data_IF_668235021174
#
_entry.id   IF_668235021174
#
_cell.length_a   1.000
_cell.length_b   1.000
_cell.length_c   1.000
_cell.angle_alpha   90.00
_cell.angle_beta   90.00
_cell.angle_gamma   90.00
#
_symmetry.space_group_name_H-M   'P 1'
#
loop_
_entity.id
_entity.type
_entity.pdbx_description
1 polymer ?
#
# COMPACT_ATOMS: atom_id res chain seq x y z
N UNK A 1 -20.74 -7.65 -4.66
CA UNK A 1 -20.47 -8.77 -4.00
C UNK A 1 -20.39 -8.70 -2.22
N UNK A 2 -21.38 -9.47 -1.76
CA UNK A 2 -21.60 -9.16 -0.30
C UNK A 2 -20.60 -9.97 0.11
N UNK A 3 -20.16 -9.19 1.39
CA UNK A 3 -19.22 -10.10 2.30
C UNK A 3 -19.68 -10.41 3.81
N UNK A 4 -20.14 -11.32 3.82
CA UNK A 4 -20.36 -11.74 5.45
C UNK A 4 -19.44 -11.40 6.83
N UNK A 5 -18.38 -11.66 6.29
CA UNK A 5 -17.49 -11.42 7.66
C UNK A 5 -15.93 -10.67 7.38
N UNK A 6 -15.69 -9.79 8.10
CA UNK A 6 -14.32 -8.98 7.88
C UNK A 6 -12.99 -9.71 8.35
N UNK A 7 -12.79 -9.89 7.37
CA UNK A 7 -11.65 -10.97 7.62
C UNK A 7 -10.10 -10.12 7.68
N UNK A 8 -10.40 -8.55 7.19
CA UNK A 8 -9.42 -7.75 6.86
C UNK A 8 -9.01 -7.32 5.67
N UNK A 9 -8.14 -6.48 5.24
CA UNK A 9 -8.14 -5.27 4.34
C UNK A 9 -7.96 -6.32 2.95
N UNK A 10 -6.38 -7.36 3.09
CA UNK A 10 -6.70 -7.70 1.72
C UNK A 10 -7.11 -9.08 1.37
N UNK A 11 -8.06 -9.52 2.11
CA UNK A 11 -8.89 -10.85 1.94
C UNK A 11 -10.75 -10.20 1.50
N UNK A 12 -10.58 -9.04 1.91
CA UNK A 12 -11.68 -8.00 1.23
C UNK A 12 -11.84 -7.63 -0.04
N UNK A 13 -10.44 -6.96 -0.92
CA UNK A 13 -9.81 -6.89 -2.17
C UNK A 13 -9.93 -8.16 -2.91
N UNK A 14 -9.42 -9.47 -1.71
CA UNK A 14 -9.41 -10.48 -2.95
C UNK A 14 -10.60 -11.52 -3.26
N UNK A 15 -11.38 -10.59 -2.80
CA UNK A 15 -12.86 -11.20 -3.15
C UNK A 15 -13.30 -10.78 -4.60
N UNK A 16 -13.28 -9.33 -4.78
CA UNK A 16 -12.90 -8.47 -6.12
C UNK A 16 -12.34 -9.09 -7.25
N UNK A 17 -10.97 -9.16 -6.69
CA UNK A 17 -10.08 -9.36 -7.77
C UNK A 17 -10.26 -10.86 -7.88
N UNK A 18 -10.62 -12.01 -7.43
CA UNK A 18 -10.80 -13.20 -7.73
C UNK A 18 -12.21 -13.21 -8.80
N UNK A 19 -13.13 -12.43 -8.31
CA UNK A 19 -13.84 -12.17 -9.12
C UNK A 19 -13.43 -11.48 -10.79
N UNK A 20 -12.70 -10.35 -10.79
CA UNK A 20 -12.29 -9.71 -11.81
C UNK A 20 -11.50 -10.95 -12.49
N UNK A 21 -10.74 -11.41 -11.91
CA UNK A 21 -10.20 -12.63 -12.81
C UNK A 21 -10.61 -14.07 -13.46
N UNK A 22 -11.89 -14.18 -12.58
CA UNK A 22 -13.40 -15.00 -13.45
C UNK A 22 -13.62 -14.09 -14.78
N UNK A 23 -13.69 -12.94 -14.70
CA UNK A 23 -14.29 -12.30 -15.91
C UNK A 23 -13.14 -11.68 -16.84
N UNK A 24 -11.71 -12.36 -16.88
CA UNK A 24 -11.08 -11.82 -17.47
C UNK A 24 -10.56 -10.98 -17.47
N UNK A 25 -10.83 -9.56 -16.50
CA UNK A 25 -10.49 -8.44 -17.16
C UNK A 25 -8.90 -8.75 -16.67
N UNK A 26 -7.88 -7.31 -17.35
CA UNK A 26 -6.47 -6.96 -17.52
C UNK A 26 -6.11 -6.37 -16.41
N UNK A 27 -6.67 -5.61 -16.12
CA UNK A 27 -6.58 -4.74 -14.67
C UNK A 27 -7.59 -4.43 -13.86
N UNK A 28 -7.38 -4.33 -12.60
CA UNK A 28 -8.45 -3.78 -11.19
C UNK A 28 -8.27 -2.80 -10.74
N UNK A 29 -8.90 -1.66 -10.28
CA UNK A 29 -8.95 -0.60 -9.31
C UNK A 29 -9.43 -1.15 -8.26
N UNK A 30 -8.76 -0.84 -6.97
CA UNK A 30 -8.71 -1.12 -5.47
C UNK A 30 -8.71 0.45 -5.27
N UNK A 31 -9.52 0.81 -4.70
CA UNK A 31 -10.47 2.27 -3.93
C UNK A 31 -10.78 2.45 -2.41
N UNK A 32 -10.40 2.91 -1.59
CA UNK A 32 -11.55 2.92 -0.52
C UNK A 32 -12.40 3.76 -1.05
N UNK A 33 -13.62 3.13 -0.04
CA UNK A 33 -15.25 4.07 -0.41
C UNK A 33 -15.29 5.76 0.07
N UNK A 34 -14.47 6.21 0.30
CA UNK A 34 -14.19 7.69 0.54
C UNK A 34 -13.07 8.67 -0.83
N UNK A 35 -12.24 7.68 -1.75
CA UNK A 35 -11.97 8.14 -2.37
C UNK A 35 -12.69 8.99 -3.99
N UNK A 36 -12.50 9.90 -4.00
CA UNK A 36 -13.07 10.63 -4.92
C UNK A 36 -12.17 11.18 -6.62
N UNK A 37 -12.50 10.77 -7.61
CA UNK A 37 -11.89 11.01 -8.51
C UNK A 37 -12.17 11.93 -9.47
N UNK A 38 -11.70 13.46 -9.75
CA UNK A 38 -12.15 14.74 -9.86
C UNK A 38 -12.11 14.82 -12.03
N UNK A 39 -11.18 14.08 -12.14
CA UNK A 39 -11.20 13.83 -13.66
C UNK A 39 -11.53 12.87 -14.68
N UNK A 40 -12.07 13.49 -15.47
CA UNK A 40 -13.26 12.43 -16.31
C UNK A 40 -12.31 11.09 -16.83
N UNK A 41 -11.25 11.46 -17.55
CA UNK A 41 -10.20 10.55 -18.14
C UNK A 41 -8.84 9.91 -17.04
N UNK A 42 -9.74 10.01 -15.95
CA UNK A 42 -8.56 9.20 -14.49
C UNK A 42 -8.42 7.63 -15.20
N UNK A 43 -8.65 7.05 -15.24
CA UNK A 43 -9.03 5.95 -15.23
C UNK A 43 -8.31 5.42 -16.93
N UNK A 44 -8.72 5.87 -17.66
CA UNK A 44 -8.35 5.96 -18.89
C UNK A 44 -6.79 5.79 -18.93
N UNK A 45 -6.43 7.40 -18.56
CA UNK A 45 -4.77 7.70 -18.41
C UNK A 45 -4.09 6.68 -17.44
N UNK A 46 -4.52 5.90 -16.50
CA UNK A 46 -3.89 5.09 -15.58
C UNK A 46 -3.41 3.60 -16.41
N UNK A 47 -4.37 3.31 -17.06
CA UNK A 47 -4.58 1.77 -18.41
C UNK A 47 -3.90 2.24 -18.95
N UNK A 48 -3.64 3.55 -19.93
CA UNK A 48 -3.31 3.37 -20.93
C UNK A 48 -1.34 3.57 -20.99
N UNK A 49 -0.66 4.09 -19.77
CA UNK A 49 0.37 4.15 -19.18
C UNK A 49 0.73 2.57 -18.73
N UNK A 50 -0.04 1.53 -17.75
CA UNK A 50 -0.08 0.74 -17.70
C UNK A 50 -0.05 0.05 -19.27
N UNK A 51 -0.25 -0.15 -19.80
CA UNK A 51 -0.23 -0.77 -21.61
C UNK A 51 0.49 -0.34 -21.75
N UNK A 52 1.31 0.74 -21.99
CA UNK A 52 2.52 1.28 -22.91
C UNK A 52 3.55 0.72 -21.83
N UNK A 53 3.55 0.13 -20.81
CA UNK A 53 4.81 -0.62 -20.26
C UNK A 53 4.35 -1.73 -19.22
N UNK A 54 4.30 -2.59 -19.96
CA UNK A 54 4.25 -4.00 -19.23
C UNK A 54 5.22 -4.44 -18.66
N UNK A 55 6.04 -3.93 -17.65
CA UNK A 55 6.65 -4.20 -16.28
C UNK A 55 6.06 -3.71 -15.50
N UNK A 56 4.68 -2.73 -15.40
CA UNK A 56 4.07 -1.98 -14.16
C UNK A 56 3.36 -2.84 -13.76
N UNK A 57 3.30 -3.49 -12.69
CA UNK A 57 2.29 -4.74 -11.93
C UNK A 57 1.34 -3.64 -11.30
N UNK A 58 1.93 -2.76 -10.20
CA UNK A 58 0.80 -1.54 -9.93
C UNK A 58 1.14 -0.18 -9.99
N UNK A 59 0.18 0.44 -10.48
CA UNK A 59 0.06 1.94 -10.50
C UNK A 59 -0.97 2.24 -9.48
N UNK A 60 -0.07 3.32 -8.64
CA UNK A 60 -0.41 4.27 -7.86
C UNK A 60 -0.41 6.04 -8.59
N UNK A 61 -1.01 6.57 -8.47
CA UNK A 61 -1.55 7.79 -8.29
C UNK A 61 -1.15 9.47 -7.39
N UNK A 62 -1.66 10.50 -7.71
CA UNK A 62 -1.29 11.63 -6.92
C UNK A 62 -2.33 11.63 -5.94
N UNK A 63 -2.60 11.25 -5.07
CA UNK A 63 -3.34 11.13 -3.91
C UNK A 63 -3.68 12.05 -2.75
N UNK A 64 -4.44 13.19 -2.95
CA UNK A 64 -4.67 14.02 -1.92
C UNK A 64 -5.64 13.95 -1.12
N UNK A 65 -5.46 14.45 0.63
CA UNK A 65 -5.84 14.40 1.27
C UNK A 65 -7.12 15.60 1.37
N UNK A 66 -7.82 15.42 2.38
CA UNK A 66 -8.93 16.81 2.67
C UNK A 66 -7.97 18.35 3.35
N UNK A 67 -6.32 18.08 3.67
CA UNK A 67 -6.02 18.85 4.05
C UNK A 67 -4.75 19.29 2.72
N UNK A 68 -4.97 18.78 1.63
CA UNK A 68 -4.37 19.00 0.54
C UNK A 68 -2.77 18.44 0.33
N UNK A 69 -2.71 17.28 1.70
CA UNK A 69 -1.17 16.57 1.63
C UNK A 69 -1.00 15.28 0.74
N UNK A 70 -0.19 15.19 0.11
CA UNK A 70 0.05 14.07 -0.78
C UNK A 70 0.09 12.36 -0.08
N UNK A 71 -0.41 11.98 -0.48
CA UNK A 71 -0.24 10.31 0.13
C UNK A 71 0.49 9.23 -0.58
N UNK A 72 0.78 9.49 -1.50
CA UNK A 72 1.92 9.11 -2.75
C UNK A 72 2.65 9.43 -3.61
N UNK A 73 3.59 9.31 -3.99
CA UNK A 73 4.36 7.64 -3.51
C UNK A 73 5.11 7.67 -1.94
N UNK A 74 5.35 6.23 -1.37
CA UNK A 74 5.46 6.06 -0.22
C UNK A 74 7.00 6.07 0.13
N UNK A 75 7.77 6.12 0.77
CA UNK A 75 9.53 5.74 1.05
C UNK A 75 9.27 4.20 1.08
N UNK A 76 10.90 3.83 0.91
CA UNK A 76 11.15 2.47 0.93
C UNK A 76 11.46 2.52 2.46
N UNK A 77 10.88 1.19 3.24
CA UNK A 77 11.33 0.96 4.79
C UNK A 77 12.38 0.43 4.86
N UNK A 78 13.60 0.98 5.28
CA UNK A 78 14.63 1.05 5.78
C UNK A 78 15.38 -0.03 7.32
N UNK A 79 16.04 -1.33 6.92
CA UNK A 79 16.30 -1.75 8.58
C UNK A 79 16.03 -1.05 10.00
N UNK A 80 16.85 0.27 9.82
CA UNK A 80 17.12 0.90 10.83
C UNK A 80 15.45 1.55 11.06
N UNK A 81 14.67 2.42 10.10
CA UNK A 81 13.54 3.01 10.38
C UNK A 81 12.72 1.90 11.12
N UNK A 82 12.79 0.70 10.71
CA UNK A 82 12.03 -0.51 11.14
C UNK A 82 12.86 -0.33 12.87
N UNK A 83 13.52 -0.95 12.89
CA UNK A 83 14.22 -0.91 14.50
C UNK A 83 14.05 0.18 15.34
N UNK A 84 14.21 1.37 14.71
CA UNK A 84 13.85 2.86 15.67
C UNK A 84 12.28 3.55 15.62
N UNK A 85 11.44 2.57 15.09
CA UNK A 85 10.06 2.84 14.71
C UNK A 85 9.28 3.29 16.04
N UNK A 86 9.94 2.78 17.28
CA UNK A 86 9.08 2.80 18.40
C UNK A 86 9.47 4.59 19.03
N UNK A 87 10.96 4.88 18.60
CA UNK A 87 11.69 6.27 19.00
C UNK A 87 10.77 7.49 17.62
N UNK A 88 10.99 6.77 16.86
CA UNK A 88 10.81 7.71 16.17
C UNK A 88 8.52 8.33 16.34
N UNK A 89 8.04 7.21 16.98
CA UNK A 89 6.46 7.55 16.97
C UNK A 89 6.95 7.92 18.36
N UNK A 90 7.66 8.31 19.58
CA UNK A 90 7.86 8.73 20.53
C UNK A 90 8.24 10.47 20.59
N UNK A 91 8.86 10.57 19.06
CA UNK A 91 9.35 11.69 18.42
C UNK A 91 8.44 12.74 17.88
N UNK A 92 7.42 11.49 17.29
CA UNK A 92 6.29 12.54 16.38
C UNK A 92 4.71 12.70 17.26
N UNK A 93 4.78 11.96 18.32
CA UNK A 93 4.14 12.41 19.32
C UNK A 93 4.38 13.50 20.01
N UNK A 94 6.06 13.88 20.46
CA UNK A 94 6.45 15.00 20.91
C UNK A 94 6.74 16.22 19.98
N UNK A 95 6.86 15.91 19.30
CA UNK A 95 7.71 17.29 17.75
C UNK A 95 6.44 17.43 17.01
N UNK A 96 5.21 16.78 16.87
CA UNK A 96 4.46 16.80 15.57
C UNK A 96 4.93 17.24 14.22
N UNK A 97 6.11 17.05 14.26
CA UNK A 97 6.65 17.26 13.29
C UNK A 97 7.14 15.25 12.25
N UNK A 98 6.17 15.57 10.99
CA UNK A 98 6.73 14.35 10.37
C UNK A 98 7.71 14.62 9.72
N UNK A 99 9.19 13.45 9.80
CA UNK A 99 10.11 13.48 8.86
C UNK A 99 9.84 14.26 7.51
N UNK A 100 10.31 15.25 7.21
CA UNK A 100 10.18 15.77 5.47
C UNK A 100 10.65 14.43 5.11
N UNK A 101 9.30 13.91 4.19
CA UNK A 101 9.72 13.32 2.93
C UNK A 101 10.33 13.54 1.38
N UNK A 102 11.30 12.99 1.18
CA UNK A 102 11.85 13.35 0.22
C UNK A 102 11.61 13.19 -0.98
N UNK A 103 10.12 12.95 -0.39
CA UNK A 103 9.55 12.08 -2.68
C UNK A 103 9.35 13.27 -3.22
N UNK A 104 9.84 13.32 -4.69
CA UNK A 104 8.98 13.47 -5.40
C UNK A 104 7.98 13.60 -6.25
N UNK A 105 6.83 14.48 -5.37
CA UNK A 105 5.24 13.98 -6.10
C UNK A 105 4.96 14.62 -7.29
N UNK A 106 6.14 15.66 -7.85
CA UNK A 106 5.55 16.28 -9.36
C UNK A 106 5.40 15.60 -10.49
N UNK A 107 6.88 14.81 -10.56
CA UNK A 107 7.38 13.89 -11.29
C UNK A 107 6.62 12.19 -11.22
N UNK A 108 6.24 11.72 -12.84
CA UNK A 108 5.85 10.35 -12.31
C UNK A 108 7.23 9.55 -12.88
N UNK A 109 6.89 8.36 -12.03
CA UNK A 109 8.48 7.21 -11.68
C UNK A 109 7.97 6.14 -11.29
N UNK A 110 8.94 5.43 -11.99
CA UNK A 110 8.99 4.20 -10.88
C UNK A 110 9.08 4.09 -9.48
N UNK A 111 8.48 3.93 -8.20
CA UNK A 111 8.56 3.85 -6.88
C UNK A 111 8.73 3.12 -6.19
N UNK A 112 9.02 3.12 -4.83
CA UNK A 112 9.20 1.52 -3.82
C UNK A 112 7.63 0.64 -3.38
N UNK A 113 6.80 2.21 -3.04
CA UNK A 113 5.51 1.41 -2.54
C UNK A 113 4.73 2.71 -2.67
N UNK A 114 3.14 2.25 -2.99
CA UNK A 114 2.34 3.44 -3.19
C UNK A 114 1.05 2.97 -2.46
N UNK A 115 0.44 4.18 -1.38
CA UNK A 115 -0.90 4.15 -0.69
C UNK A 115 -1.60 2.44 -1.20
N UNK A 116 -2.37 1.69 -0.08
CA UNK A 116 -3.47 0.86 -0.55
C UNK A 116 -4.84 1.48 -1.05
N UNK A 117 -5.01 3.12 -0.15
CA UNK A 117 -6.19 3.38 -0.49
C UNK A 117 -6.55 3.52 -2.05
N UNK A 118 -5.72 3.86 -3.05
CA UNK A 118 -6.33 3.71 -4.31
C UNK A 118 -5.38 3.01 -5.17
N UNK A 119 -5.30 2.07 -5.65
CA UNK A 119 -4.74 1.46 -6.39
C UNK A 119 -4.47 0.65 -7.65
N UNK A 120 -3.93 0.51 -8.86
CA UNK A 120 -4.56 -0.02 -10.01
C UNK A 120 -3.31 -1.01 -9.76
N UNK A 121 -4.01 -2.69 -10.35
CA UNK A 121 -3.10 -3.92 -10.51
C UNK A 121 -3.35 -4.23 -12.01
N UNK A 122 -2.56 -4.95 -11.93
CA UNK A 122 -2.00 -5.87 -13.56
C UNK A 122 -2.89 -7.16 -12.96
N UNK A 123 -3.40 -7.50 -13.54
CA UNK A 123 -4.86 -9.25 -13.34
C UNK A 123 -3.31 -9.94 -13.66
N UNK A 124 -2.70 -10.25 -14.64
CA UNK A 124 -1.92 -10.98 -14.58
C UNK A 124 -0.54 -11.19 -13.50
N UNK A 125 -0.42 -10.05 -12.90
CA UNK A 125 0.63 -10.01 -12.08
C UNK A 125 -0.26 -10.81 -10.53
N UNK A 126 -1.27 -10.05 -10.35
CA UNK A 126 -2.18 -10.40 -9.69
C UNK A 126 -2.45 -12.07 -9.20
N UNK A 127 -2.45 -12.75 -10.14
CA UNK A 127 -2.39 -14.04 -10.70
C UNK A 127 -1.07 -14.80 -10.40
N UNK A 128 -0.48 -14.11 -10.83
CA UNK A 128 1.30 -14.91 -10.53
C UNK A 128 1.51 -14.53 -9.21
N UNK A 129 1.41 -13.83 -8.25
CA UNK A 129 1.48 -13.91 -6.86
C UNK A 129 0.31 -14.65 -5.97
N UNK A 130 -0.71 -15.41 -6.71
CA UNK A 130 -1.44 -15.94 -5.88
C UNK A 130 -2.20 -14.72 -4.73
N UNK A 131 -2.55 -13.96 -5.29
CA UNK A 131 -3.13 -12.69 -4.57
C UNK A 131 -2.41 -11.92 -3.94
N UNK A 132 -3.81 -11.33 -3.44
CA UNK A 132 -3.21 -10.38 -2.08
C UNK A 132 -2.86 -11.79 -0.87
N UNK A 133 -1.62 -11.05 -0.18
CA UNK A 133 -1.71 -12.27 1.21
C UNK A 133 -2.39 -11.47 2.11
N UNK A 134 -2.89 -12.68 2.54
CA UNK A 134 -4.35 -12.67 3.62
C UNK A 134 -3.47 -13.01 5.33
N UNK A 135 -2.28 -12.53 5.62
CA UNK A 135 -1.90 -13.24 6.69
C UNK A 135 -2.18 -12.16 7.69
N UNK A 136 -1.83 -10.84 6.70
CA UNK A 136 -2.42 -9.75 8.05
C UNK A 136 -3.52 -9.12 7.78
N UNK A 137 -3.93 -8.57 9.27
CA UNK A 137 -5.64 -8.34 9.10
C UNK A 137 -5.99 -6.68 8.63
N UNK A 138 -4.78 -5.98 8.77
CA UNK A 138 -4.46 -4.61 8.70
C UNK A 138 -3.21 -4.19 8.89
N UNK A 139 -2.84 -3.03 8.24
CA UNK A 139 -1.39 -2.33 8.34
C UNK A 139 -0.17 -3.41 7.32
N UNK A 140 0.45 -2.63 6.84
CA UNK A 140 1.75 -3.39 6.20
C UNK A 140 1.32 -3.94 4.80
N UNK A 141 0.06 -3.64 4.31
CA UNK A 141 -0.65 -4.57 2.96
C UNK A 141 0.62 -3.78 2.09
N UNK A 142 0.64 -2.58 2.09
CA UNK A 142 1.93 -1.76 0.80
C UNK A 142 3.55 -2.28 0.68
N UNK A 143 3.76 -2.70 1.87
CA UNK A 143 5.15 -3.28 2.02
C UNK A 143 4.95 -4.27 1.50
N UNK A 144 4.28 -5.13 1.75
CA UNK A 144 3.96 -6.79 1.75
C UNK A 144 3.39 -6.72 0.00
N UNK A 145 2.96 -5.93 -0.42
CA UNK A 145 2.57 -5.73 -1.89
C UNK A 145 3.82 -5.61 -2.46
N UNK A 146 4.72 -4.30 -2.35
CA UNK A 146 5.83 -4.55 -2.82
C UNK A 146 6.87 -5.06 -2.92
N UNK A 147 6.86 -5.82 -1.95
CA UNK A 147 7.81 -6.95 -1.63
C UNK A 147 7.17 -7.99 -2.68
N UNK A 148 6.37 -8.29 -2.87
CA UNK A 148 5.60 -9.31 -3.99
C UNK A 148 5.69 -8.86 -4.90
N UNK A 149 5.80 -7.46 -5.92
CA UNK A 149 6.08 -6.91 -6.64
C UNK A 149 7.53 -7.52 -7.57
N UNK A 150 8.23 -6.94 -6.72
CA UNK A 150 9.87 -7.00 -6.30
C UNK A 150 9.89 -8.61 -6.54
N UNK A 151 9.51 -9.64 -6.36
CA UNK A 151 10.01 -11.08 -6.09
C UNK A 151 9.34 -11.71 -7.20
N UNK A 152 8.66 -10.55 -8.41
CA UNK A 152 8.36 -11.47 -9.77
C UNK A 152 9.53 -10.46 -10.76
N UNK A 153 9.93 -9.57 -9.86
CA UNK A 153 10.87 -8.67 -11.22
C UNK A 153 10.07 -7.63 -11.88
N UNK A 154 8.81 -7.30 -11.62
CA UNK A 154 7.99 -6.52 -11.87
C UNK A 154 7.73 -4.92 -10.93
N UNK A 155 7.19 -3.47 -11.35
CA UNK A 155 7.61 -2.77 -11.35
C UNK A 155 6.54 -1.93 -10.40
N UNK A 156 6.50 -1.09 -9.38
CA UNK A 156 4.99 0.04 -9.13
C UNK A 156 5.84 1.49 -9.73
N UNK A 157 4.59 1.72 -9.96
CA UNK A 157 4.63 3.14 -10.72
C UNK A 157 4.14 4.07 -10.23
N UNK A 158 4.32 5.47 -9.88
CA UNK A 158 3.69 6.62 -9.74
C UNK A 158 3.68 7.27 -10.53
N UNK A 159 2.26 8.06 -10.83
CA UNK A 159 1.82 8.67 -11.84
C UNK A 159 1.04 9.90 -11.34
N UNK A 160 2.04 10.98 -11.48
CA UNK A 160 1.88 12.24 -10.86
C UNK A 160 0.73 13.27 -11.72
N UNK A 161 0.33 13.02 -12.54
CA UNK A 161 -0.56 13.82 -13.78
C UNK A 161 -1.61 13.09 -13.46
N UNK A 162 -2.36 12.25 -12.77
CA UNK A 162 -3.57 11.45 -12.88
C UNK A 162 -3.81 11.68 -11.10
N UNK A 163 -4.79 12.56 -10.81
CA UNK A 163 -5.04 12.97 -9.37
C UNK A 163 -6.33 12.28 -9.06
N UNK A 164 -6.67 12.14 -7.45
CA UNK A 164 -7.57 11.51 -7.11
C UNK A 164 -7.73 11.77 -5.08
N UNK A 165 -8.91 12.06 -4.56
CA UNK A 165 -8.86 12.78 -3.33
C UNK A 165 -9.11 11.75 -2.26
N UNK A 166 -8.58 12.02 -1.36
CA UNK A 166 -8.96 11.04 -0.47
C UNK A 166 -9.20 11.84 0.76
N UNK A 167 -10.85 11.94 1.34
CA UNK A 167 -11.82 12.45 2.21
C UNK A 167 -11.40 11.35 3.50
N UNK A 168 -10.75 11.00 3.60
CA UNK A 168 -10.28 10.06 5.19
C UNK A 168 -10.96 10.78 6.13
N UNK A 169 -11.82 10.25 6.59
CA UNK A 169 -12.63 10.71 8.32
C UNK A 169 -11.96 9.77 8.94
N UNK A 170 -11.15 10.30 10.13
CA UNK A 170 -10.58 9.74 11.50
C UNK A 170 -11.48 9.24 12.08
N UNK A 171 -11.39 7.32 12.06
CA UNK A 171 -12.58 7.05 13.24
C UNK A 171 -11.77 6.95 14.20
N UNK A 172 -12.73 7.69 14.63
CA UNK A 172 -12.79 7.90 16.52
C UNK A 172 -12.73 6.46 17.61
N UNK A 173 -13.60 5.31 16.73
CA UNK A 173 -14.36 4.46 17.42
C UNK A 173 -13.21 3.25 16.99
N UNK A 174 -12.88 2.74 18.56
CA UNK A 174 -11.81 1.66 18.51
C UNK A 174 -10.59 1.63 19.63
N UNK A 175 -10.53 0.30 19.74
CA UNK A 175 -9.63 0.37 20.94
C UNK A 175 -7.94 0.42 20.39
N UNK A 176 -7.46 1.39 20.85
CA UNK A 176 -6.08 1.84 20.24
C UNK A 176 -5.05 0.78 20.86
N UNK A 177 -4.80 0.03 21.64
CA UNK A 177 -4.59 -1.28 22.14
C UNK A 177 -4.69 -2.23 21.29
N UNK A 178 -5.68 -2.11 20.97
CA UNK A 178 -5.97 -3.55 19.68
C UNK A 178 -5.57 -2.98 18.26
N UNK A 179 -5.26 -1.82 17.98
CA UNK A 179 -4.78 -1.40 16.92
C UNK A 179 -3.09 -1.34 16.89
N UNK A 180 -2.71 -1.22 18.24
CA UNK A 180 -1.35 -1.21 18.24
C UNK A 180 -0.79 -2.89 18.05
N UNK A 181 -1.44 -3.58 18.67
CA UNK A 181 -1.58 -5.75 18.46
C UNK A 181 -1.56 -5.81 17.25
N UNK A 182 -2.76 -5.21 16.18
CA UNK A 182 -2.80 -5.64 14.54
C UNK A 182 -1.48 -4.60 14.24
N UNK A 183 -0.54 -3.75 14.83
CA UNK A 183 0.07 -3.31 13.95
C UNK A 183 1.51 -4.26 14.05
N UNK A 184 1.75 -4.44 15.43
CA UNK A 184 2.92 -5.12 16.02
C UNK A 184 3.31 -6.49 14.94
N UNK A 185 1.56 -7.11 14.98
CA UNK A 185 2.11 -8.48 13.96
C UNK A 185 2.12 -8.51 12.85
N UNK A 186 1.64 -7.50 12.20
CA UNK A 186 1.19 -7.23 10.86
C UNK A 186 3.44 -6.97 10.40
N UNK A 187 3.46 -5.85 11.53
CA UNK A 187 5.23 -5.58 11.01
C UNK A 187 5.50 -7.07 11.26
N UNK A 188 5.68 -7.57 12.46
CA UNK A 188 6.20 -8.94 12.55
C UNK A 188 6.30 -10.10 11.57
N UNK A 189 5.15 -10.52 10.93
CA UNK A 189 4.94 -11.30 9.61
C UNK A 189 5.70 -10.77 8.29
N UNK A 190 5.42 -9.38 8.03
CA UNK A 190 6.31 -8.36 6.95
C UNK A 190 7.33 -8.67 7.11
N UNK A 191 8.18 -8.28 8.43
CA UNK A 191 9.96 -7.98 8.60
C UNK A 191 10.34 -9.79 8.36
N UNK A 192 9.26 -10.95 8.52
CA UNK A 192 9.72 -12.63 8.78
C UNK A 192 9.30 -12.61 7.38
N UNK A 193 8.63 -12.09 6.15
CA UNK A 193 8.04 -13.20 5.35
C UNK A 193 8.01 -11.93 4.23
N UNK A 194 8.10 -11.27 4.23
CA UNK A 194 8.35 -10.16 3.24
C UNK A 194 9.58 -8.69 2.98
N UNK A 195 9.97 -9.48 3.64
CA UNK A 195 11.34 -8.15 3.60
C UNK A 195 12.73 -8.88 2.97
N UNK A 196 14.03 -7.73 2.30
CA UNK A 196 15.34 -8.46 2.34
C UNK A 196 16.36 -8.35 3.46
N UNK A 197 15.57 -8.74 4.41
CA UNK A 197 16.27 -8.62 6.10
C UNK A 197 16.84 -9.96 5.95
N UNK A 198 18.25 -10.51 6.30
CA UNK A 198 19.01 -11.45 7.06
C UNK A 198 18.53 -11.59 8.41
N UNK A 199 18.55 -13.22 8.59
CA UNK A 199 18.29 -13.51 10.21
C UNK A 199 18.47 -12.95 11.55
N UNK A 200 19.51 -12.47 11.32
CA UNK A 200 20.09 -11.40 12.20
C UNK A 200 19.62 -10.17 12.42
N UNK A 201 19.18 -9.29 11.72
CA UNK A 201 17.86 -8.24 11.17
C UNK A 201 16.76 -8.88 11.97
N UNK A 202 16.11 -9.69 11.34
CA UNK A 202 14.17 -10.02 11.45
C UNK A 202 14.66 -10.28 13.10
N UNK A 203 15.59 -10.79 13.77
CA UNK A 203 15.68 -11.58 15.20
C UNK A 203 15.76 -10.12 15.87
N UNK A 204 16.27 -9.33 15.53
CA UNK A 204 16.34 -7.57 16.18
C UNK A 204 15.29 -7.30 16.15
N UNK A 205 14.33 -7.08 14.97
CA UNK A 205 13.24 -6.52 14.42
C UNK A 205 12.43 -7.52 15.42
N UNK A 206 12.33 -8.55 15.91
CA UNK A 206 11.26 -9.24 16.62
C UNK A 206 11.36 -8.65 18.43
N UNK A 207 12.79 -8.68 18.27
CA UNK A 207 12.68 -8.33 19.57
C UNK A 207 12.76 -6.64 20.07
N UNK A 208 12.40 -5.71 19.38
CA UNK A 208 12.34 -4.67 18.98
C UNK A 208 10.51 -4.23 19.35
N UNK A 209 9.73 -4.92 18.62
CA UNK A 209 8.81 -4.83 18.46
C UNK A 209 7.25 -5.31 20.06
#
# INVERSE_FOLDING_TARGET
IENKKNHGYNAGNNIGLHYAAKKGYKYALIANPDMEFPEPNYIKRVISTMEADTNIAVCGTDIIDAEGRHQNPLDYVSFWSELLWPIDMIRYKLSRKSLATTLDYTNSCYCPIVSGCCLFVRMSFIKQIGFFDENVFLYCEEPILAHQVKTVGMKIYYMAEAKAVHRHIKSQKGNPYRRMVLLCDSRDYKNKYHSDFNRLQVTLLLISN
#
